data_IF_459492965655
#
_entry.id   IF_459492965655
#
_cell.length_a   1.000
_cell.length_b   1.000
_cell.length_c   1.000
_cell.angle_alpha   90.00
_cell.angle_beta   90.00
_cell.angle_gamma   90.00
#
_symmetry.space_group_name_H-M   'P 1'
#
loop_
_entity.id
_entity.type
_entity.pdbx_description
1 polymer ?
#
# COMPACT_ATOMS: atom_id res chain seq x y z
N UNK A 1 8.69 12.19 18.35
CA UNK A 1 7.57 13.05 18.04
C UNK A 1 6.73 12.24 17.07
N UNK A 2 5.57 11.80 17.36
CA UNK A 2 4.79 10.74 16.65
C UNK A 2 4.26 11.34 15.67
N UNK A 3 4.70 10.64 13.99
CA UNK A 3 4.37 11.09 12.74
C UNK A 3 3.42 11.14 12.15
N UNK A 4 3.13 9.72 12.40
CA UNK A 4 2.26 9.14 11.42
C UNK A 4 0.91 7.78 12.17
N UNK A 5 -0.40 7.92 11.91
CA UNK A 5 -1.30 6.71 12.59
C UNK A 5 -1.70 6.47 11.13
N UNK A 6 -1.87 5.14 11.31
CA UNK A 6 -2.64 4.65 9.98
C UNK A 6 -3.81 4.80 10.28
N UNK A 7 -4.69 5.11 9.40
CA UNK A 7 -6.40 5.38 9.64
C UNK A 7 -6.76 3.99 9.60
N UNK A 8 -8.10 3.89 10.81
CA UNK A 8 -8.73 2.78 10.79
C UNK A 8 -9.60 2.38 9.19
N UNK A 9 -9.70 0.85 9.45
CA UNK A 9 -10.22 0.33 7.88
C UNK A 9 -9.81 1.10 6.55
N UNK A 10 -8.60 1.90 6.18
CA UNK A 10 -8.33 1.65 5.59
C UNK A 10 -7.74 0.74 4.42
N UNK A 11 -7.65 -0.33 4.86
CA UNK A 11 -7.45 -1.60 3.97
C UNK A 11 -8.35 -2.37 3.42
N UNK A 12 -9.93 -2.17 3.80
CA UNK A 12 -11.00 -1.98 3.86
C UNK A 12 -11.28 -2.44 2.12
N UNK A 13 -10.90 -1.76 1.52
CA UNK A 13 -11.48 -1.36 0.03
C UNK A 13 -10.03 -2.61 -0.99
N UNK A 14 -8.88 -2.58 -0.76
CA UNK A 14 -8.39 -3.86 -0.83
C UNK A 14 -8.73 -5.33 -0.89
N UNK A 15 -9.45 -5.68 0.94
CA UNK A 15 -9.81 -6.42 0.92
C UNK A 15 -11.29 -7.09 0.44
N UNK A 16 -11.72 -6.03 0.31
CA UNK A 16 -13.36 -6.29 0.33
C UNK A 16 -13.49 -6.49 -1.26
N UNK A 17 -12.55 -6.05 -2.30
CA UNK A 17 -12.33 -6.16 -3.61
C UNK A 17 -11.55 -7.86 -3.77
N UNK A 18 -10.74 -8.64 -2.81
CA UNK A 18 -9.90 -9.54 -3.07
C UNK A 18 -8.59 -9.28 -3.62
N UNK A 19 -7.89 -8.04 -3.68
CA UNK A 19 -7.41 -8.06 -4.57
C UNK A 19 -5.42 -8.38 -4.03
N UNK A 20 -5.50 -8.53 -2.65
CA UNK A 20 -4.14 -9.11 -2.26
C UNK A 20 -4.23 -10.77 -1.55
N UNK A 21 -4.40 -11.69 -2.81
CA UNK A 21 -4.32 -12.86 -1.96
C UNK A 21 -3.03 -13.42 -1.81
N UNK A 22 -3.20 -13.94 -0.29
CA UNK A 22 -1.53 -15.05 0.19
C UNK A 22 -0.95 -14.06 0.59
N UNK A 23 0.21 -14.53 1.13
CA UNK A 23 1.43 -13.87 1.76
C UNK A 23 1.64 -12.99 1.51
N UNK A 24 1.72 -11.84 2.57
CA UNK A 24 2.11 -10.36 2.69
C UNK A 24 3.34 -10.17 3.13
N UNK A 25 3.67 -9.32 2.57
CA UNK A 25 5.30 -8.53 3.17
C UNK A 25 4.59 -7.06 3.22
N UNK A 26 4.75 -6.59 4.26
CA UNK A 26 4.61 -5.41 4.86
C UNK A 26 6.35 -4.44 5.06
N UNK A 27 6.45 -3.48 4.60
CA UNK A 27 7.88 -3.13 4.63
C UNK A 27 7.96 -2.26 5.49
N UNK A 28 6.86 -1.31 5.43
CA UNK A 28 6.85 -0.17 6.90
C UNK A 28 5.98 -0.16 7.35
N UNK A 29 5.59 -0.72 8.12
CA UNK A 29 4.01 -0.94 9.13
C UNK A 29 5.11 -0.57 10.83
N UNK A 30 5.32 0.84 11.28
CA UNK A 30 6.06 1.05 12.28
C UNK A 30 4.96 -0.12 13.51
N UNK A 31 3.61 0.85 13.85
CA UNK A 31 3.22 0.51 14.99
C UNK A 31 2.39 -0.29 15.06
N UNK A 32 2.25 -1.47 13.63
CA UNK A 32 1.71 -2.62 13.09
C UNK A 32 0.13 -2.44 12.46
N UNK A 33 -0.27 -1.25 12.92
CA UNK A 33 -1.40 -0.74 12.65
C UNK A 33 -1.99 -1.65 11.07
N UNK A 34 -1.20 -1.33 10.21
CA UNK A 34 -1.51 -2.32 8.89
C UNK A 34 -1.84 -3.45 8.93
N UNK A 35 -0.79 -4.60 9.74
CA UNK A 35 -0.87 -5.57 9.98
C UNK A 35 -2.03 -5.79 11.08
N UNK A 36 -2.33 -5.35 11.94
CA UNK A 36 -3.67 -5.41 12.60
C UNK A 36 -4.95 -5.43 11.79
N UNK A 37 -5.00 -4.55 10.40
CA UNK A 37 -6.19 -4.72 9.87
C UNK A 37 -5.86 -5.64 8.71
N UNK A 38 -4.81 -6.56 8.38
CA UNK A 38 -4.93 -7.33 7.74
C UNK A 38 -5.00 -8.31 8.21
N UNK A 39 -4.85 -8.50 9.81
CA UNK A 39 -5.77 -9.82 10.41
C UNK A 39 -7.10 -9.72 10.74
N UNK A 40 -7.60 -8.91 10.89
CA UNK A 40 -9.05 -8.81 11.17
C UNK A 40 -9.60 -8.89 9.68
N UNK A 41 -9.18 -8.68 8.80
CA UNK A 41 -9.65 -9.22 7.11
C UNK A 41 -9.29 -10.99 7.03
N UNK A 42 -8.51 -11.79 8.38
CA UNK A 42 -8.26 -12.86 7.71
C UNK A 42 -7.27 -13.39 7.47
N UNK A 43 -6.07 -12.22 7.23
CA UNK A 43 -4.68 -13.07 6.78
C UNK A 43 -3.69 -13.17 8.01
N UNK A 44 -3.51 -14.35 8.10
CA UNK A 44 -2.53 -14.83 9.04
C UNK A 44 -1.21 -15.07 8.98
N UNK A 45 -0.46 -14.44 7.44
CA UNK A 45 0.54 -14.79 6.70
C UNK A 45 1.16 -13.85 6.59
N UNK A 46 1.24 -12.55 7.08
CA UNK A 46 1.70 -11.55 7.15
C UNK A 46 3.34 -11.27 7.90
N UNK A 47 4.17 -10.96 6.75
CA UNK A 47 5.83 -10.99 7.67
C UNK A 47 6.09 -8.90 7.36
N UNK A 48 6.35 -8.95 9.05
CA UNK A 48 6.43 -7.14 8.80
C UNK A 48 8.08 -6.91 9.16
N UNK A 49 8.57 -5.54 8.44
CA UNK A 49 9.93 -4.92 8.55
C UNK A 49 10.12 -4.81 10.64
N UNK A 50 11.83 -5.46 10.85
CA UNK A 50 11.46 -5.50 12.27
C UNK A 50 11.43 -3.72 12.67
N UNK A 51 12.15 -2.63 11.55
CA UNK A 51 12.51 -1.55 11.66
C UNK A 51 11.82 -0.66 10.66
N UNK A 52 11.52 0.25 11.00
CA UNK A 52 10.93 0.94 9.86
C UNK A 52 12.02 1.77 9.09
N UNK A 53 13.16 1.31 9.29
CA UNK A 53 14.11 1.51 7.80
C UNK A 53 14.63 0.42 7.28
N UNK A 54 15.10 -1.02 7.69
CA UNK A 54 14.66 -2.14 7.17
C UNK A 54 14.12 -2.58 5.76
N UNK A 55 13.52 -1.61 4.86
CA UNK A 55 13.22 -1.75 3.50
C UNK A 55 14.32 -1.07 2.66
N UNK A 56 15.61 -0.12 3.79
CA UNK A 56 16.42 0.68 2.86
C UNK A 56 17.71 -0.81 2.75
N UNK A 57 17.65 -1.71 3.60
CA UNK A 57 18.73 -3.04 3.75
C UNK A 57 18.55 -4.01 2.50
N UNK A 58 19.06 -3.74 1.60
CA UNK A 58 19.30 -4.99 0.80
C UNK A 58 19.35 -6.69 1.28
N UNK A 59 20.00 -6.69 2.72
CA UNK A 59 20.02 -8.19 3.04
C UNK A 59 18.71 -8.10 3.66
N UNK A 60 17.93 -7.48 4.44
CA UNK A 60 16.52 -7.57 4.92
C UNK A 60 15.58 -8.12 3.55
N UNK A 61 15.78 -7.49 2.33
CA UNK A 61 14.88 -8.28 1.59
C UNK A 61 15.15 -9.27 0.45
N UNK A 62 16.44 -9.85 0.62
CA UNK A 62 17.17 -11.22 0.30
C UNK A 62 16.98 -11.91 1.60
N UNK A 63 16.60 -11.68 3.16
CA UNK A 63 16.35 -12.53 3.93
C UNK A 63 15.03 -13.26 3.91
N UNK A 64 13.91 -12.67 3.47
CA UNK A 64 12.86 -12.53 3.11
C UNK A 64 12.21 -14.36 2.61
N UNK A 65 11.37 -14.89 3.28
CA UNK A 65 11.01 -15.91 2.77
C UNK A 65 9.99 -16.36 1.46
N UNK A 66 9.78 -16.52 0.26
CA UNK A 66 9.04 -15.92 -0.49
C UNK A 66 7.41 -15.60 -0.02
N UNK A 67 7.05 -14.58 -1.32
CA UNK A 67 5.72 -13.76 -0.93
C UNK A 67 4.70 -13.71 -1.78
N UNK A 68 3.63 -13.23 -1.37
CA UNK A 68 3.04 -13.16 -2.92
C UNK A 68 3.08 -11.38 -3.23
N UNK A 69 2.49 -11.06 -2.01
CA UNK A 69 2.18 -8.86 -2.41
C UNK A 69 2.99 -8.29 -1.28
N UNK A 70 3.40 -7.58 -1.81
CA UNK A 70 4.04 -6.33 -1.11
C UNK A 70 2.91 -5.31 -0.32
N UNK A 71 2.48 -4.93 0.37
CA UNK A 71 1.81 -3.82 0.58
C UNK A 71 2.39 -2.55 1.62
N UNK A 72 2.13 -1.56 1.08
CA UNK A 72 2.86 -0.25 1.94
C UNK A 72 2.19 1.01 1.95
N UNK A 73 2.22 1.45 2.71
CA UNK A 73 1.89 3.27 3.10
C UNK A 73 2.73 4.07 2.71
N UNK A 74 2.89 4.18 1.61
CA UNK A 74 3.75 5.13 0.74
C UNK A 74 4.01 6.40 1.05
N UNK A 75 2.80 7.21 1.63
CA UNK A 75 2.09 8.90 1.57
C UNK A 75 3.54 9.17 2.19
N UNK A 76 4.15 10.65 1.80
CA UNK A 76 5.20 11.07 2.72
C UNK A 76 6.43 10.40 2.98
N UNK A 77 6.65 9.43 2.47
CA UNK A 77 8.31 8.72 2.33
C UNK A 77 9.30 8.98 1.23
N UNK A 78 10.06 9.61 1.83
CA UNK A 78 11.19 9.64 1.06
C UNK A 78 12.02 8.91 -0.42
N UNK A 79 12.11 7.95 0.46
CA UNK A 79 13.04 6.95 -0.68
C UNK A 79 12.05 5.74 -0.64
N UNK A 80 11.37 6.36 -1.68
CA UNK A 80 9.78 5.40 -2.15
C UNK A 80 10.44 4.25 -2.66
N UNK A 81 11.53 4.48 -3.83
CA UNK A 81 12.20 3.18 -4.55
C UNK A 81 12.50 2.13 -4.05
N UNK A 82 12.64 2.31 -3.24
CA UNK A 82 13.44 0.96 -1.87
C UNK A 82 11.90 0.25 -1.94
N UNK A 83 11.03 0.76 -1.44
CA UNK A 83 9.84 0.34 -1.43
C UNK A 83 8.96 -0.99 -3.30
N UNK A 84 9.03 -0.25 -4.23
CA UNK A 84 8.52 -0.02 -5.35
C UNK A 84 9.04 -0.79 -6.18
N UNK A 85 10.41 -0.69 -6.41
CA UNK A 85 11.30 -1.65 -7.27
C UNK A 85 11.63 -3.48 -6.67
N UNK A 86 12.31 -3.33 -5.34
CA UNK A 86 12.24 -4.30 -4.50
C UNK A 86 11.08 -4.99 -4.51
N UNK A 87 9.45 -4.45 -3.73
CA UNK A 87 8.41 -5.07 -3.21
C UNK A 87 7.86 -5.27 -4.71
N UNK A 88 8.00 -5.12 -5.67
CA UNK A 88 6.79 -4.96 -6.88
C UNK A 88 8.18 -6.63 -7.41
N UNK A 89 9.39 -6.63 -7.54
CA UNK A 89 10.54 -7.58 -8.34
C UNK A 89 10.05 -9.25 -6.92
N UNK A 90 10.23 -8.89 -6.11
CA UNK A 90 10.32 -9.96 -5.33
C UNK A 90 8.97 -10.84 -5.51
N UNK A 91 7.99 -9.69 -5.07
CA UNK A 91 6.73 -10.14 -4.81
C UNK A 91 5.95 -11.78 -6.22
N UNK A 92 5.63 -12.47 -5.80
CA UNK A 92 5.24 -13.33 -6.91
C UNK A 92 4.17 -12.61 -7.67
N UNK A 93 2.90 -12.28 -7.08
CA UNK A 93 2.14 -11.46 -7.62
C UNK A 93 1.66 -9.75 -7.95
N UNK A 94 2.72 -9.35 -7.09
CA UNK A 94 2.79 -7.89 -7.28
C UNK A 94 2.75 -6.99 -5.90
N UNK A 95 2.78 -5.37 -6.02
CA UNK A 95 2.64 -4.70 -5.46
C UNK A 95 1.38 -3.85 -4.77
N UNK A 96 1.30 -3.39 -3.64
CA UNK A 96 0.01 -2.73 -3.35
C UNK A 96 0.42 -1.57 -2.74
N UNK A 97 0.26 0.08 -3.32
CA UNK A 97 1.05 0.87 -2.12
C UNK A 97 -0.11 1.77 -1.94
N UNK A 98 -0.08 2.75 -0.79
CA UNK A 98 -1.37 3.65 -0.42
C UNK A 98 -0.32 5.24 -0.33
N UNK A 99 -0.60 5.91 -1.73
CA UNK A 99 0.01 7.24 -2.04
C UNK A 99 -1.16 8.56 -2.20
N UNK A 100 -0.58 9.44 -2.07
CA UNK A 100 -1.38 10.71 -2.84
C UNK A 100 -1.90 10.50 -4.41
N UNK A 101 -2.64 10.94 -5.03
CA UNK A 101 -3.12 11.15 -6.31
C UNK A 101 -1.65 11.68 -7.34
N UNK A 102 -0.62 12.72 -6.30
CA UNK A 102 0.42 13.11 -7.22
C UNK A 102 1.47 11.96 -7.45
N UNK A 103 1.25 10.26 -6.81
CA UNK A 103 2.03 9.74 -7.13
C UNK A 103 1.96 9.64 -8.91
N UNK A 104 0.89 9.61 -9.20
CA UNK A 104 0.98 9.66 -10.75
C UNK A 104 1.81 11.02 -11.44
N UNK A 105 2.01 11.67 -10.81
CA UNK A 105 2.48 13.36 -11.32
C UNK A 105 4.33 12.35 -11.33
N UNK A 106 4.99 11.88 -12.18
CA UNK A 106 6.13 11.33 -12.59
C UNK A 106 7.12 12.23 -12.10
N UNK A 107 8.19 12.17 -11.58
CA UNK A 107 9.52 11.93 -11.27
C UNK A 107 10.11 11.34 -12.41
N UNK A 108 11.45 11.39 -13.30
CA UNK A 108 11.83 10.35 -14.26
C UNK A 108 11.74 9.19 -13.65
N UNK A 109 12.34 8.87 -12.43
CA UNK A 109 12.49 7.10 -12.09
C UNK A 109 11.32 6.64 -11.92
N UNK A 110 10.09 7.33 -11.62
CA UNK A 110 8.64 6.74 -11.33
C UNK A 110 8.00 6.78 -12.16
N UNK A 111 8.68 7.47 -13.45
CA UNK A 111 8.03 7.51 -15.13
C UNK A 111 8.05 6.18 -15.63
N UNK A 112 9.36 5.70 -15.23
CA UNK A 112 9.65 4.69 -15.76
C UNK A 112 9.14 3.41 -14.97
N UNK A 113 9.11 3.37 -13.71
CA UNK A 113 8.51 2.64 -12.80
C UNK A 113 6.94 2.41 -13.31
N UNK A 114 6.09 3.12 -13.53
CA UNK A 114 4.60 3.33 -13.79
C UNK A 114 4.70 3.11 -15.36
N UNK A 115 5.54 3.50 -16.30
CA UNK A 115 4.92 2.79 -17.73
C UNK A 115 5.50 1.00 -17.75
N UNK A 116 6.74 0.63 -16.96
CA UNK A 116 6.82 -0.70 -16.74
C UNK A 116 6.47 -2.01 -16.44
N UNK A 117 5.28 -1.24 -15.05
CA UNK A 117 4.69 -2.48 -14.02
C UNK A 117 3.54 -2.45 -14.30
N UNK A 118 2.37 -3.62 -14.79
CA UNK A 118 1.24 -3.24 -15.03
C UNK A 118 0.51 -2.96 -13.94
N UNK A 119 0.17 -1.46 -14.13
CA UNK A 119 -1.22 -0.53 -13.21
C UNK A 119 -2.50 -1.36 -13.30
N UNK A 120 -3.24 -2.27 -12.43
CA UNK A 120 -3.87 -2.87 -12.63
C UNK A 120 -5.84 -2.48 -11.74
N UNK A 121 -5.35 -1.29 -10.50
CA UNK A 121 -6.23 -1.15 -10.34
C UNK A 121 -5.67 0.23 -9.61
N UNK A 122 -6.43 1.24 -9.98
CA UNK A 122 -6.52 2.25 -8.76
C UNK A 122 -7.89 2.86 -8.27
N UNK A 123 -7.61 2.94 -6.60
CA UNK A 123 -8.59 2.89 -5.75
C UNK A 123 -9.03 4.22 -4.84
N UNK A 124 -9.60 5.33 -5.73
CA UNK A 124 -9.59 6.79 -4.70
C UNK A 124 -10.75 6.73 -3.51
N UNK A 125 -9.68 7.36 -2.79
CA UNK A 125 -10.60 7.51 -1.18
C UNK A 125 -11.00 8.10 -0.41
N UNK A 126 -12.49 8.18 -0.51
CA UNK A 126 -13.33 9.25 -0.24
C UNK A 126 -14.02 9.10 1.09
N UNK A 127 -14.57 9.72 2.21
CA UNK A 127 -13.46 10.99 2.59
C UNK A 127 -11.79 11.05 2.43
N UNK A 128 -10.83 11.77 1.89
CA UNK A 128 -9.54 11.49 2.42
C UNK A 128 -9.11 10.97 3.91
N UNK A 129 -8.31 10.09 3.82
CA UNK A 129 -7.57 9.89 4.87
C UNK A 129 -6.89 11.01 5.52
N UNK A 130 -7.10 10.86 7.02
CA UNK A 130 -5.67 11.69 7.30
C UNK A 130 -4.65 10.88 8.49
N UNK A 131 -3.85 11.10 7.70
CA UNK A 131 -1.98 10.42 8.76
C UNK A 131 -1.85 11.08 9.72
N UNK A 132 -2.13 11.90 10.58
CA UNK A 132 -2.00 12.40 11.76
C UNK A 132 -2.29 11.96 13.15
N UNK A 133 -1.24 12.02 13.88
CA UNK A 133 -1.83 12.02 15.86
C UNK A 133 -1.75 13.04 16.19
N UNK A 134 -2.51 13.79 15.77
CA UNK A 134 -2.71 14.71 16.79
C UNK A 134 -4.28 15.22 16.43
N UNK A 135 -4.97 14.63 15.38
CA UNK A 135 -6.64 14.28 14.65
C UNK A 135 -6.98 16.09 14.65
N UNK A 136 -6.61 17.02 14.43
CA UNK A 136 -6.58 18.78 14.64
C UNK A 136 -7.23 18.54 13.23
N UNK A 137 -8.41 19.12 12.58
CA UNK A 137 -9.04 19.23 11.11
C UNK A 137 -8.04 20.50 10.74
N UNK A 138 -7.22 20.60 10.34
CA UNK A 138 -6.44 21.43 9.65
C UNK A 138 -5.66 21.18 8.39
N UNK A 139 -6.53 21.69 7.25
CA UNK A 139 -6.17 21.77 6.31
C UNK A 139 -4.49 20.35 5.10
N UNK A 140 -4.60 19.73 5.47
CA UNK A 140 -3.83 18.46 5.24
C UNK A 140 -4.49 17.28 4.81
N UNK A 141 -5.91 17.18 4.34
CA UNK A 141 -6.31 16.27 3.64
C UNK A 141 -6.11 16.07 1.79
N UNK A 142 -5.11 15.44 1.85
CA UNK A 142 -4.72 14.72 0.09
C UNK A 142 -5.51 13.72 -0.37
N UNK A 143 -5.80 13.85 -1.43
CA UNK A 143 -6.15 12.71 -1.94
C UNK A 143 -5.35 11.79 -2.19
N UNK A 144 -6.03 10.62 -1.27
CA UNK A 144 -4.41 9.09 -1.61
C UNK A 144 -5.88 8.56 -2.35
N UNK A 145 -5.42 7.40 -3.13
CA UNK A 145 -5.56 5.94 -3.82
C UNK A 145 -4.48 4.55 -3.32
N UNK A 146 -5.08 3.62 -3.10
CA UNK A 146 -4.35 2.73 -3.23
C UNK A 146 -4.00 2.08 -4.59
N UNK A 147 -2.90 2.07 -4.94
CA UNK A 147 -2.52 1.22 -6.65
C UNK A 147 -1.86 0.03 -6.57
N UNK A 148 -2.31 -1.10 -7.35
CA UNK A 148 -2.56 -2.39 -7.23
C UNK A 148 -1.58 -2.75 -8.76
N UNK A 149 -0.41 -3.15 -8.43
CA UNK A 149 0.46 -3.22 -9.61
C UNK A 149 0.06 -4.74 -9.36
N UNK A 150 -0.03 -5.73 -10.13
CA UNK A 150 -0.36 -6.73 -10.87
C UNK A 150 0.30 -7.62 -11.76
N UNK A 151 1.36 -8.75 -11.27
CA UNK A 151 1.88 -9.26 -12.47
C UNK A 151 1.08 -10.30 -13.24
N UNK A 152 0.22 -10.60 -12.77
CA UNK A 152 -1.07 -11.86 -13.82
C UNK A 152 -1.66 -10.55 -14.67
N UNK A 153 -1.80 -9.33 -14.89
CA UNK A 153 -2.53 -8.43 -15.28
C UNK A 153 -1.58 -7.83 -17.01
N UNK A 154 -2.06 -7.93 -17.84
CA UNK A 154 -1.62 -7.52 -19.35
C UNK A 154 -1.03 -6.06 -19.43
N UNK A 155 -0.13 -5.56 -19.40
CA UNK A 155 0.06 -3.89 -19.25
C UNK A 155 -0.69 -3.56 -20.51
N UNK A 156 -0.85 -3.80 -20.96
CA UNK A 156 -1.80 -3.39 -22.52
C UNK A 156 -3.54 -2.93 -22.08
N UNK A 157 -3.59 -3.48 -21.24
CA UNK A 157 -5.26 -3.71 -20.89
C UNK A 157 -5.55 -2.44 -19.50
N UNK A 158 -6.04 -1.72 -20.03
CA UNK A 158 -7.44 -0.34 -19.17
C UNK A 158 -6.74 -0.94 -17.42
N UNK A 159 -6.39 0.26 -16.46
CA UNK A 159 -6.45 0.52 -15.01
C UNK A 159 -7.63 0.38 -14.38
N UNK A 160 -8.40 -0.45 -14.10
CA UNK A 160 -9.50 -0.21 -13.53
C UNK A 160 -9.54 1.04 -12.50
N UNK A 161 -10.32 1.81 -12.55
CA UNK A 161 -9.99 3.29 -11.73
C UNK A 161 -11.96 3.39 -10.41
N UNK A 162 -11.61 2.80 -9.61
CA UNK A 162 -13.18 3.13 -8.68
C UNK A 162 -12.59 4.17 -7.39
N UNK A 163 -13.88 4.31 -7.37
CA UNK A 163 -13.41 5.43 -6.06
C UNK A 163 -14.31 4.34 -4.41
N UNK A 164 -13.51 4.31 -3.27
CA UNK A 164 -14.12 4.24 -2.25
C UNK A 164 -14.90 5.03 -1.40
N UNK A 165 -15.96 5.56 -1.34
CA UNK A 165 -16.49 6.61 -0.45
C UNK A 165 -17.01 6.06 0.69
N UNK A 166 -16.71 4.81 1.15
CA UNK A 166 -17.39 3.82 2.68
C UNK A 166 -15.92 3.47 3.45
N UNK A 167 -14.70 3.51 2.84
CA UNK A 167 -13.60 2.35 3.13
C UNK A 167 -13.58 2.34 4.70
N UNK A 168 -13.98 3.95 5.67
CA UNK A 168 -13.79 4.03 6.90
C UNK A 168 -14.65 3.30 7.64
N UNK A 169 -15.69 2.75 6.97
CA UNK A 169 -16.67 1.95 7.90
C UNK A 169 -15.92 0.86 8.47
N UNK A 170 -16.67 0.08 9.73
CA UNK A 170 -16.02 -1.05 10.36
C UNK A 170 -16.81 -2.05 9.33
N UNK A 171 -16.32 -2.74 9.35
CA UNK A 171 -16.47 -4.26 8.75
C UNK A 171 -17.98 -4.62 9.66
N UNK A 172 -19.09 -4.69 8.52
CA UNK A 172 -20.47 -5.06 8.74
C UNK A 172 -20.80 -6.61 9.24
N UNK A 173 -20.94 -6.94 10.66
CA UNK A 173 -20.99 -7.93 11.03
C UNK A 173 -22.30 -8.77 10.06
N UNK A 174 -21.05 -9.86 9.07
CA UNK A 174 -22.37 -10.63 8.42
C UNK A 174 -22.34 -11.95 8.53
#
# INVERSE_FOLDING_TARGET
MSFYQVPNNIFNPIAERKLCPGRVVLPSDNAGELKSQLISWGYTDCISAPHDVSYLEIQWWKSLPEFDWTVAITQGKQELDWILEPGFELAKKGLIILDRLTFLEPTRGRADFLKSKPLSNIIVLNPRPVFRADQRKTKDSVTSAWYVFNKAKPRNKETKIDFDVSWQRPKSFS
#
